data_IF_359427551613
#
_entry.id   IF_359427551613
#
_cell.length_a   1.000
_cell.length_b   1.000
_cell.length_c   1.000
_cell.angle_alpha   90.00
_cell.angle_beta   90.00
_cell.angle_gamma   90.00
#
_symmetry.space_group_name_H-M   'P 1'
#
loop_
_entity.id
_entity.type
_entity.pdbx_description
1 polymer ?
#
# COMPACT_ATOMS: atom_id res chain seq x y z
N UNK A 1 14.99 -1.55 20.63
CA UNK A 1 15.16 -1.00 20.39
C UNK A 1 13.75 0.22 21.13
N UNK A 2 14.06 0.89 21.86
CA UNK A 2 12.78 1.95 22.09
C UNK A 2 12.38 2.82 20.96
N UNK A 3 11.33 2.17 20.21
CA UNK A 3 10.99 2.82 19.45
C UNK A 3 10.18 4.47 19.74
N UNK A 4 11.30 5.77 19.69
CA UNK A 4 10.60 6.96 19.90
C UNK A 4 9.34 7.24 18.88
N UNK A 5 8.12 7.17 19.96
CA UNK A 5 6.90 7.76 19.18
C UNK A 5 6.77 8.81 18.60
N UNK A 6 6.41 9.49 17.97
CA UNK A 6 6.29 10.92 17.48
C UNK A 6 5.12 11.25 17.92
N UNK A 7 4.91 12.31 18.54
CA UNK A 7 3.56 13.23 19.22
C UNK A 7 2.99 13.29 18.93
N UNK A 8 3.73 14.27 17.44
CA UNK A 8 2.33 14.83 17.17
C UNK A 8 1.81 13.93 15.58
N UNK A 9 2.22 12.65 15.52
CA UNK A 9 1.34 11.80 15.21
C UNK A 9 1.36 9.96 15.84
N UNK A 10 0.35 10.31 16.93
CA UNK A 10 0.89 8.70 17.58
C UNK A 10 -0.19 7.41 17.00
N UNK A 11 -0.89 7.99 16.68
CA UNK A 11 -2.11 6.64 16.06
C UNK A 11 -1.91 6.91 14.39
N UNK A 12 -2.43 5.99 13.69
CA UNK A 12 -3.17 5.83 12.79
C UNK A 12 -4.05 6.99 12.24
N UNK A 13 -5.12 7.36 12.63
CA UNK A 13 -5.86 8.23 12.30
C UNK A 13 -4.91 9.76 12.43
N UNK A 14 -3.86 10.00 13.25
CA UNK A 14 -3.49 11.34 13.29
C UNK A 14 -2.68 11.27 11.65
N UNK A 15 -2.41 10.00 11.39
CA UNK A 15 -1.56 10.15 10.09
C UNK A 15 -2.07 9.90 9.18
N UNK A 16 -3.35 9.75 9.12
CA UNK A 16 -4.75 9.94 7.81
C UNK A 16 -5.01 11.33 7.49
N UNK A 17 -5.14 11.99 8.70
CA UNK A 17 -5.22 13.13 8.99
C UNK A 17 -4.40 14.31 8.01
N UNK A 18 -3.15 14.08 8.82
CA UNK A 18 -2.13 14.65 8.34
C UNK A 18 -2.78 14.33 6.64
N UNK A 19 -2.25 12.99 5.87
CA UNK A 19 -1.91 12.45 4.84
C UNK A 19 -3.41 13.27 3.70
N UNK A 20 -4.46 13.23 4.69
CA UNK A 20 -5.45 14.28 3.69
C UNK A 20 -5.22 15.33 3.80
N UNK A 21 -4.85 16.04 4.62
CA UNK A 21 -3.86 17.62 4.75
C UNK A 21 -2.83 17.74 3.97
N UNK A 22 -2.30 16.86 3.34
CA UNK A 22 -1.02 17.16 2.06
C UNK A 22 -1.25 16.65 1.14
N UNK A 23 -2.04 15.88 0.80
CA UNK A 23 -2.62 14.92 -0.93
C UNK A 23 -3.51 16.02 -1.44
N UNK A 24 -3.64 15.74 -3.19
CA UNK A 24 -5.24 15.81 -3.37
C UNK A 24 -6.04 15.72 -3.13
N UNK A 25 -7.03 16.06 -3.12
CA UNK A 25 -8.58 15.15 -2.59
C UNK A 25 -8.76 14.19 -3.62
N UNK A 26 -8.29 14.06 -4.83
CA UNK A 26 -8.70 13.02 -5.60
C UNK A 26 -7.90 11.91 -5.35
N UNK A 27 -6.63 11.97 -5.10
CA UNK A 27 -5.81 11.06 -4.70
C UNK A 27 -6.04 10.49 -3.56
N UNK A 28 -6.24 11.40 -2.71
CA UNK A 28 -6.51 11.15 -1.43
C UNK A 28 -8.19 9.96 -1.21
N UNK A 29 -8.93 10.37 -1.97
CA UNK A 29 -10.16 9.64 -2.26
C UNK A 29 -10.04 8.48 -3.35
N UNK A 30 -8.95 8.30 -3.93
CA UNK A 30 -8.43 6.98 -4.43
C UNK A 30 -7.79 5.84 -3.34
N UNK A 31 -7.01 6.33 -2.33
CA UNK A 31 -6.73 5.37 -1.82
C UNK A 31 -7.77 4.97 -0.39
N UNK A 32 -8.64 5.84 0.01
CA UNK A 32 -9.64 5.76 0.77
C UNK A 32 -10.81 5.52 0.66
N UNK A 33 -11.08 5.95 -0.47
CA UNK A 33 -12.80 4.94 -1.42
C UNK A 33 -12.75 3.60 -1.46
N UNK A 34 -14.18 3.27 -1.28
CA UNK A 34 -14.41 1.58 -1.35
C UNK A 34 -15.58 1.71 -2.59
N UNK A 35 -16.05 0.24 -3.00
CA UNK A 35 -16.95 -0.33 -3.90
C UNK A 35 -17.96 0.34 -3.57
N UNK A 36 -19.34 0.56 -5.02
CA UNK A 36 -20.69 0.87 -4.03
C UNK A 36 -21.00 1.93 -3.45
N UNK A 37 -21.37 1.42 -2.20
CA UNK A 37 -22.06 2.67 -1.04
C UNK A 37 -21.05 2.51 0.11
N UNK A 38 -20.10 1.70 -0.08
CA UNK A 38 -18.71 1.53 0.99
C UNK A 38 -19.08 0.86 1.94
N UNK A 39 -20.24 -0.33 2.09
CA UNK A 39 -20.96 -1.08 3.26
C UNK A 39 -19.58 -2.08 4.00
N UNK A 40 -19.09 -2.51 3.21
CA UNK A 40 -17.84 -3.47 3.45
C UNK A 40 -16.17 -2.10 4.18
N UNK A 41 -16.11 -1.58 3.38
CA UNK A 41 -15.17 -0.79 3.98
C UNK A 41 -15.50 -0.47 5.58
N UNK A 42 -16.86 0.06 5.77
CA UNK A 42 -17.27 -0.11 7.25
C UNK A 42 -16.82 -0.84 8.31
N UNK A 43 -17.94 -2.15 7.19
CA UNK A 43 -17.72 -3.81 8.07
C UNK A 43 -16.62 -4.14 8.77
N UNK A 44 -15.60 -4.31 7.62
CA UNK A 44 -13.98 -4.38 7.80
C UNK A 44 -13.05 -4.05 9.31
N UNK A 45 -13.60 -2.66 9.78
CA UNK A 45 -13.24 -2.56 10.63
C UNK A 45 -14.50 -2.39 11.86
N UNK A 46 -15.67 -2.57 11.72
CA UNK A 46 -16.73 -2.97 12.65
C UNK A 46 -16.29 -4.28 13.68
N UNK A 47 -16.30 -4.95 12.32
CA UNK A 47 -16.00 -6.73 12.85
C UNK A 47 -15.00 -6.76 13.85
N UNK A 48 -13.82 -6.09 13.42
CA UNK A 48 -12.56 -6.44 14.39
C UNK A 48 -12.53 -5.96 15.30
N UNK A 49 -13.69 -4.48 15.35
CA UNK A 49 -13.80 -4.10 16.58
C UNK A 49 -14.65 -5.02 17.94
N UNK A 50 -15.59 -5.74 17.11
CA UNK A 50 -16.82 -6.74 18.09
C UNK A 50 -15.91 -7.59 18.97
N UNK A 51 -14.29 -7.90 17.70
CA UNK A 51 -13.67 -9.25 18.38
C UNK A 51 -13.22 -8.38 20.17
N UNK A 52 -13.19 -8.91 21.29
CA UNK A 52 -13.17 -9.01 22.63
C UNK A 52 -11.71 -9.45 23.22
N UNK A 53 -11.11 -9.02 23.58
CA UNK A 53 -9.98 -9.83 24.38
C UNK A 53 -10.57 -10.07 26.23
N UNK A 54 -10.32 -11.38 26.28
CA UNK A 54 -10.11 -11.74 27.80
C UNK A 54 -8.44 -11.04 28.30
N UNK A 55 -8.59 -10.32 29.15
CA UNK A 55 -6.84 -10.51 29.81
C UNK A 55 -6.65 -10.97 30.84
N UNK A 56 -5.45 -12.03 31.07
CA UNK A 56 -5.10 -12.99 31.54
C UNK A 56 -4.11 -12.26 32.41
N UNK A 57 -5.06 -11.99 34.41
CA UNK A 57 -3.67 -11.30 35.24
C UNK A 57 -2.79 -11.99 36.19
N UNK A 58 -1.99 -11.45 36.63
CA UNK A 58 -1.09 -12.05 37.65
C UNK A 58 -0.21 -13.23 37.08
N UNK A 59 1.11 -13.08 36.87
CA UNK A 59 1.61 -14.12 36.19
C UNK A 59 3.24 -13.97 35.99
N UNK A 60 3.99 -14.66 35.15
CA UNK A 60 5.70 -14.32 34.84
C UNK A 60 5.15 -13.96 33.71
N UNK A 61 5.63 -12.40 32.74
CA UNK A 61 5.68 -11.92 31.65
C UNK A 61 6.94 -12.29 31.46
N UNK A 62 7.51 -12.84 30.22
CA UNK A 62 8.86 -13.10 29.76
C UNK A 62 8.95 -11.88 28.49
N UNK A 63 8.26 -11.06 28.49
CA UNK A 63 8.42 -10.38 27.39
C UNK A 63 7.21 -10.78 26.24
N UNK A 64 6.94 -9.81 25.41
CA UNK A 64 6.16 -10.10 24.05
C UNK A 64 7.24 -10.42 22.72
N UNK A 65 6.90 -11.35 22.20
CA UNK A 65 7.50 -12.02 20.61
C UNK A 65 6.57 -11.92 19.69
N UNK A 66 6.59 -11.05 18.54
CA UNK A 66 5.69 -11.08 17.90
C UNK A 66 6.47 -11.69 16.49
N UNK A 67 7.33 -12.35 16.86
CA UNK A 67 8.61 -13.19 15.44
C UNK A 67 7.49 -14.06 14.89
N UNK A 68 7.93 -14.39 13.66
CA UNK A 68 6.95 -15.28 12.78
C UNK A 68 7.75 -15.48 12.02
N UNK A 69 7.81 -17.13 11.60
CA UNK A 69 8.27 -17.50 10.38
C UNK A 69 6.99 -17.68 9.12
N UNK A 70 7.28 -17.09 7.84
CA UNK A 70 6.61 -17.01 6.95
C UNK A 70 7.22 -17.43 5.78
N UNK A 71 6.52 -18.69 4.90
CA UNK A 71 7.53 -19.28 3.94
C UNK A 71 8.83 -19.69 4.23
N UNK A 72 9.10 -19.68 5.22
CA UNK A 72 10.59 -20.14 5.64
C UNK A 72 11.59 -18.50 6.02
N UNK A 73 10.95 -17.89 5.97
CA UNK A 73 11.73 -16.60 6.37
C UNK A 73 11.45 -16.20 8.06
N UNK A 74 11.82 -15.47 8.77
CA UNK A 74 11.33 -15.22 10.18
C UNK A 74 11.74 -13.51 9.60
N UNK A 75 10.38 -13.33 10.22
CA UNK A 75 10.26 -11.85 10.32
C UNK A 75 9.92 -11.32 11.70
N UNK A 76 10.02 -9.68 11.68
CA UNK A 76 9.84 -9.64 13.16
C UNK A 76 8.31 -9.22 13.64
N UNK A 77 7.81 -9.18 12.87
CA UNK A 77 5.62 -8.70 13.36
C UNK A 77 5.47 -9.64 12.58
N UNK A 78 4.01 -10.42 12.68
CA UNK A 78 2.85 -10.66 12.22
C UNK A 78 1.97 -10.14 11.10
N UNK A 79 2.77 -8.89 10.53
CA UNK A 79 1.79 -8.19 9.11
C UNK A 79 2.92 -7.07 8.64
N UNK A 80 2.49 -7.11 7.74
CA UNK A 80 3.15 -5.94 6.35
C UNK A 80 2.76 -5.48 5.71
N UNK A 81 3.16 -4.69 4.53
CA UNK A 81 2.44 -3.74 3.84
C UNK A 81 2.14 -3.94 2.35
N UNK A 82 0.63 -4.21 2.57
CA UNK A 82 -0.39 -4.73 1.55
C UNK A 82 -0.06 -3.81 0.24
N UNK A 83 -0.45 -5.28 -1.30
CA UNK A 83 0.58 -4.38 -2.45
C UNK A 83 -1.02 -3.32 -2.74
N UNK A 84 -0.28 -2.06 -2.66
CA UNK A 84 -1.19 -0.72 -3.55
C UNK A 84 -0.97 -0.81 -4.53
N UNK A 85 -2.11 -0.49 -5.49
CA UNK A 85 -1.77 0.13 -6.83
C UNK A 85 -1.40 1.63 -7.40
N UNK A 86 -0.89 2.36 -7.83
CA UNK A 86 -0.70 3.89 -8.37
C UNK A 86 -0.17 4.55 -6.85
N UNK A 87 1.16 3.81 -6.33
CA UNK A 87 1.23 4.66 -4.72
C UNK A 87 1.56 5.89 -4.89
N UNK A 88 2.61 6.16 -6.53
CA UNK A 88 3.01 7.41 -6.94
C UNK A 88 2.17 8.23 -6.87
N UNK A 89 0.74 8.29 -7.05
CA UNK A 89 -0.09 9.35 -7.43
C UNK A 89 -0.26 9.77 -5.85
N UNK A 90 0.06 9.01 -4.21
CA UNK A 90 -0.14 9.75 -3.70
C UNK A 90 0.99 10.24 -2.66
N UNK A 91 2.16 9.74 -3.12
CA UNK A 91 3.12 10.58 -2.60
C UNK A 91 4.72 10.30 -3.45
N UNK A 92 5.44 11.33 -4.27
CA UNK A 92 6.03 10.55 -4.96
C UNK A 92 7.01 9.67 -4.06
N UNK A 93 7.37 8.43 -5.15
CA UNK A 93 8.48 7.34 -4.36
C UNK A 93 7.69 6.39 -3.64
N UNK A 94 6.93 6.97 -3.07
CA UNK A 94 6.00 5.64 -1.93
C UNK A 94 5.89 4.03 -2.10
N UNK A 95 5.92 3.78 -3.04
CA UNK A 95 6.72 2.48 -3.00
C UNK A 95 7.62 2.17 -2.82
N UNK A 96 8.82 2.59 -3.01
CA UNK A 96 10.22 2.38 -2.65
C UNK A 96 10.63 2.85 -1.45
N UNK A 97 9.88 4.21 -0.97
CA UNK A 97 9.80 4.57 0.96
C UNK A 97 9.09 3.52 1.38
N UNK A 98 8.01 3.14 1.04
CA UNK A 98 7.37 1.74 1.90
C UNK A 98 8.20 0.05 1.41
N UNK A 99 8.45 -0.15 1.15
CA UNK A 99 10.04 -0.88 0.28
C UNK A 99 10.90 -1.23 1.44
N UNK A 100 11.74 0.12 1.56
CA UNK A 100 12.98 0.19 1.74
C UNK A 100 12.59 0.25 3.90
N UNK A 101 11.42 1.13 4.44
CA UNK A 101 10.70 0.52 5.33
C UNK A 101 10.29 -1.26 6.20
N UNK A 102 10.23 -1.49 5.28
CA UNK A 102 9.52 -2.62 5.54
C UNK A 102 11.10 -3.71 5.58
N UNK A 103 11.57 -3.72 4.51
CA UNK A 103 13.03 -4.25 4.86
C UNK A 103 13.73 -3.68 5.82
N UNK A 104 13.75 -2.60 6.45
CA UNK A 104 14.73 -2.14 7.69
C UNK A 104 14.08 -2.53 8.94
N UNK A 105 12.69 -3.02 8.70
CA UNK A 105 11.93 -3.39 10.04
C UNK A 105 11.61 -4.82 10.07
N UNK A 106 12.32 -5.47 9.23
CA UNK A 106 12.60 -6.76 8.65
C UNK A 106 10.80 -7.58 8.92
N UNK A 107 9.59 -6.76 8.32
CA UNK A 107 8.43 -7.48 7.68
C UNK A 107 7.91 -7.64 6.36
N UNK A 108 6.98 -8.32 6.13
CA UNK A 108 6.28 -8.97 4.18
C UNK A 108 6.26 -7.00 3.26
N UNK A 109 6.78 -7.19 2.52
CA UNK A 109 6.35 -5.77 1.49
C UNK A 109 5.96 -6.46 0.24
N UNK A 110 4.62 -6.78 -0.38
CA UNK A 110 4.10 -7.39 -1.48
C UNK A 110 3.56 -6.12 -2.28
N UNK A 111 4.82 -6.23 -3.75
CA UNK A 111 4.36 -5.33 -4.73
C UNK A 111 3.45 -5.56 -5.51
N UNK A 112 2.71 -4.46 -5.91
CA UNK A 112 1.08 -4.32 -6.85
C UNK A 112 2.13 -4.39 -8.53
N UNK A 113 1.04 -5.35 -9.21
CA UNK A 113 1.45 -5.68 -10.12
C UNK A 113 1.26 -3.78 -11.38
N UNK A 114 0.23 -2.98 -10.35
CA UNK A 114 -0.15 -1.77 -10.96
C UNK A 114 0.81 -0.52 -10.42
N UNK A 115 1.86 -1.05 -9.89
CA UNK A 115 2.85 -0.33 -8.91
C UNK A 115 3.90 1.12 -9.49
N UNK A 116 3.94 2.19 -9.45
CA UNK A 116 5.07 3.00 -10.05
C UNK A 116 6.61 2.88 -9.59
N UNK A 117 6.54 1.78 -9.13
CA UNK A 117 8.12 1.41 -9.40
C UNK A 117 8.31 0.04 -9.49
N UNK A 118 9.32 -0.52 -10.68
CA UNK A 118 9.75 -1.40 -11.23
C UNK A 118 9.55 -2.58 -10.30
N UNK A 119 9.56 -4.12 -10.46
CA UNK A 119 10.22 -4.73 -9.94
C UNK A 119 11.63 -5.04 -9.48
N UNK A 120 12.49 -4.63 -10.98
CA UNK A 120 13.39 -5.29 -10.51
C UNK A 120 14.59 -3.62 -9.24
N UNK A 121 13.26 -2.55 -9.86
CA UNK A 121 14.36 -1.38 -8.45
C UNK A 121 13.61 -2.11 -7.12
N UNK A 122 12.46 -2.72 -6.80
CA UNK A 122 11.87 -3.37 -5.82
C UNK A 122 13.12 -4.43 -5.28
N UNK A 123 13.26 -5.07 -6.00
CA UNK A 123 13.92 -6.65 -5.61
C UNK A 123 15.35 -6.12 -4.60
N UNK A 124 16.17 -4.86 -5.61
CA UNK A 124 17.16 -3.70 -5.25
C UNK A 124 17.22 -3.25 -3.71
N UNK A 125 15.93 -2.54 -3.34
CA UNK A 125 15.36 -1.78 -2.21
C UNK A 125 15.67 -3.03 -1.26
N UNK A 126 14.89 -4.08 -1.54
CA UNK A 126 14.57 -5.09 -0.41
C UNK A 126 15.74 -6.43 -1.00
N UNK A 127 16.55 -6.12 -1.03
CA UNK A 127 17.39 -7.59 -1.30
C UNK A 127 17.04 -8.92 -2.09
N UNK A 128 15.79 -8.74 -2.40
CA UNK A 128 14.79 -9.79 -3.53
C UNK A 128 14.01 -10.42 -2.59
N UNK A 129 13.83 -9.71 -0.88
CA UNK A 129 12.92 -10.62 -0.24
C UNK A 129 11.36 -9.81 -0.37
N UNK A 130 11.44 -8.75 -1.59
CA UNK A 130 9.56 -8.49 -1.92
C UNK A 130 8.67 -9.83 -1.73
N UNK A 131 7.44 -9.99 -1.92
CA UNK A 131 6.89 -10.77 -2.55
C UNK A 131 5.95 -9.91 -3.84
N UNK A 132 5.80 -10.31 -4.88
CA UNK A 132 5.09 -10.01 -5.93
C UNK A 132 3.43 -10.56 -6.23
N UNK A 133 2.63 -9.12 -6.26
CA UNK A 133 1.34 -9.33 -6.48
C UNK A 133 0.89 -9.36 -7.91
N UNK A 134 0.56 -10.65 -8.23
CA UNK A 134 0.19 -10.83 -9.36
C UNK A 134 -1.43 -10.67 -9.60
N UNK A 135 -1.92 -9.74 -10.99
CA UNK A 135 -3.02 -9.27 -11.03
C UNK A 135 -3.23 -10.07 -12.83
N UNK A 136 -4.27 -11.24 -12.73
CA UNK A 136 -4.10 -11.96 -14.28
C UNK A 136 -3.49 -10.81 -15.32
N UNK A 137 -3.41 -11.64 -15.86
CA UNK A 137 -3.84 -9.83 -17.56
C UNK A 137 -4.59 -10.91 -18.44
N UNK A 138 -5.43 -10.28 -19.43
CA UNK A 138 -5.98 -11.13 -20.25
C UNK A 138 -5.09 -11.76 -21.16
N UNK A 139 -3.91 -10.84 -21.71
CA UNK A 139 -2.64 -11.26 -22.42
C UNK A 139 -1.99 -12.14 -21.67
N UNK A 140 -1.63 -13.44 -22.26
CA UNK A 140 -0.71 -14.27 -21.56
C UNK A 140 0.67 -14.22 -21.87
N UNK A 141 0.74 -13.33 -22.84
CA UNK A 141 2.41 -13.11 -22.84
C UNK A 141 3.05 -11.77 -22.19
N UNK A 142 1.88 -11.13 -21.68
CA UNK A 142 2.24 -10.35 -20.61
C UNK A 142 2.60 -10.60 -19.27
N UNK A 143 1.66 -11.66 -18.53
CA UNK A 143 1.96 -12.40 -17.40
C UNK A 143 2.78 -13.57 -17.13
N UNK A 144 3.20 -14.05 -18.74
CA UNK A 144 4.70 -14.77 -18.74
C UNK A 144 6.20 -14.19 -18.96
N UNK A 145 5.94 -12.69 -19.20
CA UNK A 145 6.72 -11.75 -19.28
C UNK A 145 6.87 -10.81 -17.43
N UNK A 146 5.81 -11.11 -17.08
CA UNK A 146 5.97 -10.82 -15.42
C UNK A 146 6.16 -11.56 -14.19
N UNK A 147 5.91 -12.30 -14.54
CA UNK A 147 6.34 -13.84 -13.69
C UNK A 147 7.58 -14.04 -13.84
N UNK A 148 7.83 -13.99 -15.38
CA UNK A 148 9.39 -14.14 -15.54
C UNK A 148 10.72 -13.15 -14.78
N UNK A 149 9.96 -11.93 -15.24
CA UNK A 149 10.75 -10.63 -14.39
C UNK A 149 10.90 -10.94 -12.81
N UNK A 150 9.48 -11.54 -12.36
CA UNK A 150 9.38 -11.81 -10.94
C UNK A 150 10.48 -12.32 -10.07
N UNK A 151 10.87 -13.41 -11.34
CA UNK A 151 11.91 -14.35 -11.12
C UNK A 151 12.88 -14.07 -11.21
N UNK A 152 13.58 -13.50 -11.97
CA UNK A 152 14.74 -13.64 -12.24
C UNK A 152 15.23 -12.33 -11.30
N UNK A 153 14.41 -11.13 -11.02
CA UNK A 153 14.60 -10.36 -9.92
C UNK A 153 14.72 -11.15 -8.38
N UNK A 154 14.70 -12.20 -8.35
CA UNK A 154 14.41 -12.98 -6.82
C UNK A 154 13.64 -13.02 -6.45
N UNK A 155 12.12 -12.78 -6.57
CA UNK A 155 11.16 -12.31 -5.71
C UNK A 155 11.08 -13.95 -5.37
N UNK A 156 10.54 -14.22 -3.66
CA UNK A 156 10.50 -15.70 -3.09
C UNK A 156 8.85 -16.04 -3.06
N UNK A 157 7.75 -15.04 -3.08
CA UNK A 157 6.47 -15.49 -3.06
C UNK A 157 5.66 -14.41 -4.26
N UNK A 158 4.75 -15.40 -4.74
CA UNK A 158 3.68 -14.61 -5.37
C UNK A 158 2.67 -14.94 -5.24
N UNK A 159 2.10 -13.60 -4.91
CA UNK A 159 0.50 -13.52 -4.63
C UNK A 159 -0.20 -12.81 -5.78
N UNK A 160 -0.96 -14.35 -6.13
CA UNK A 160 -2.13 -14.48 -7.81
C UNK A 160 -3.28 -13.90 -6.95
N UNK A 161 -3.95 -12.25 -7.59
CA UNK A 161 -5.61 -12.15 -7.18
C UNK A 161 -6.50 -12.74 -7.75
N UNK A 162 -7.22 -13.27 -7.13
CA UNK A 162 -8.88 -13.88 -7.69
C UNK A 162 -10.15 -13.09 -7.35
N UNK A 163 -10.15 -12.18 -6.71
CA UNK A 163 -11.42 -11.48 -6.53
C UNK A 163 -11.31 -10.28 -7.38
N UNK A 164 -11.00 -10.03 -8.42
CA UNK A 164 -10.98 -8.78 -9.22
C UNK A 164 -10.98 -9.23 -10.47
N UNK A 165 -11.67 -10.10 -11.18
CA UNK A 165 -12.68 -10.35 -12.43
C UNK A 165 -12.87 -9.28 -13.35
N UNK A 166 -13.34 -8.23 -13.00
CA UNK A 166 -13.72 -6.78 -13.30
C UNK A 166 -13.56 -5.87 -12.50
N UNK A 167 -13.66 -4.26 -13.25
CA UNK A 167 -13.27 -3.06 -12.55
C UNK A 167 -14.00 -3.20 -10.98
N UNK A 168 -14.45 -2.64 -10.12
CA UNK A 168 -15.12 -2.43 -9.01
C UNK A 168 -15.98 -0.99 -9.35
N UNK A 169 -17.05 -0.95 -9.10
CA UNK A 169 -18.03 0.42 -9.07
C UNK A 169 -17.23 1.44 -8.30
N UNK A 170 -16.37 2.22 -8.30
CA UNK A 170 -16.09 3.35 -7.37
C UNK A 170 -16.45 4.62 -7.61
N UNK A 171 -17.36 4.99 -7.15
CA UNK A 171 -18.16 6.25 -7.73
C UNK A 171 -17.36 7.81 -7.41
N UNK A 172 -16.60 7.67 -6.25
CA UNK A 172 -15.59 8.75 -5.74
C UNK A 172 -14.16 8.96 -6.81
N UNK A 173 -13.56 7.63 -7.46
CA UNK A 173 -12.75 7.83 -8.47
C UNK A 173 -13.59 7.90 -9.89
N UNK A 174 -14.41 7.59 -10.22
CA UNK A 174 -15.03 7.74 -11.31
C UNK A 174 -15.70 9.72 -11.37
N UNK A 175 -15.77 10.22 -10.66
CA UNK A 175 -16.56 11.73 -10.09
C UNK A 175 -14.87 12.45 -10.06
N UNK A 176 -13.76 11.75 -9.63
CA UNK A 176 -12.59 12.49 -9.75
C UNK A 176 -11.95 12.36 -11.10
N UNK A 177 -12.84 11.25 -12.22
CA UNK A 177 -12.10 11.46 -13.75
C UNK A 177 -10.36 10.37 -13.16
N UNK A 178 -10.71 9.72 -12.21
CA UNK A 178 -9.39 8.39 -11.89
C UNK A 178 -9.96 7.29 -12.94
N UNK A 179 -11.24 7.43 -13.76
CA UNK A 179 -11.72 5.92 -14.08
C UNK A 179 -10.92 5.80 -15.57
N UNK A 180 -10.71 4.96 -15.81
CA UNK A 180 -10.17 4.49 -17.54
C UNK A 180 -10.78 5.17 -18.73
N UNK A 181 -10.41 5.81 -19.41
CA UNK A 181 -9.11 6.02 -19.11
C UNK A 181 -8.61 7.52 -18.44
N UNK A 182 -7.45 7.66 -17.12
CA UNK A 182 -8.00 8.48 -16.80
C UNK A 182 -7.92 9.61 -17.30
N UNK A 183 -8.45 11.02 -16.88
CA UNK A 183 -8.50 12.10 -17.77
C UNK A 183 -8.02 13.43 -16.82
N UNK A 184 -7.18 14.11 -16.70
CA UNK A 184 -7.09 15.21 -15.56
C UNK A 184 -7.87 15.85 -16.12
N UNK A 185 -9.06 16.37 -14.93
CA UNK A 185 -9.66 17.51 -15.35
C UNK A 185 -9.30 18.65 -15.38
N UNK A 186 -10.04 20.00 -15.01
CA UNK A 186 -9.45 21.36 -14.88
C UNK A 186 -9.76 21.25 -12.88
N UNK A 187 -10.40 20.84 -12.43
CA UNK A 187 -10.79 20.05 -11.01
C UNK A 187 -9.78 19.41 -10.58
N UNK A 188 -9.01 18.62 -10.95
CA UNK A 188 -7.77 18.16 -10.56
C UNK A 188 -6.37 18.82 -10.26
N UNK A 189 -6.60 19.72 -11.69
CA UNK A 189 -5.31 20.72 -11.75
C UNK A 189 -5.39 21.88 -10.28
N UNK A 190 -6.78 22.34 -10.20
CA UNK A 190 -6.83 23.44 -9.36
C UNK A 190 -6.39 22.98 -7.38
N UNK A 191 -6.85 21.23 -7.51
CA UNK A 191 -6.89 20.63 -6.60
C UNK A 191 -5.35 20.10 -6.26
N UNK A 192 -4.56 19.86 -7.11
CA UNK A 192 -2.87 19.76 -7.12
C UNK A 192 -2.35 21.06 -6.73
N UNK A 193 -2.94 22.17 -7.57
CA UNK A 193 -2.03 23.62 -6.89
C UNK A 193 -2.68 24.36 -5.54
N UNK A 194 -3.79 23.84 -4.75
CA UNK A 194 -3.81 23.61 -3.42
C UNK A 194 -3.15 22.83 -2.90
N UNK A 195 -2.20 22.08 -3.10
CA UNK A 195 -1.58 21.67 -2.53
C UNK A 195 0.48 21.58 -2.68
N UNK A 196 0.83 22.87 -2.30
CA UNK A 196 2.25 22.79 -2.98
C UNK A 196 3.49 22.50 -2.87
N UNK A 197 2.93 21.58 -1.33
CA UNK A 197 3.89 21.20 -1.11
C UNK A 197 4.05 19.53 -1.96
N UNK A 198 2.85 18.62 -2.02
CA UNK A 198 2.30 17.58 -3.17
C UNK A 198 2.80 18.56 -4.24
N UNK A 199 2.90 19.04 -4.78
CA UNK A 199 3.10 19.39 -6.55
C UNK A 199 4.65 19.69 -6.36
N UNK A 200 5.25 20.11 -5.48
CA UNK A 200 7.06 20.52 -4.84
C UNK A 200 7.61 19.30 -5.20
N UNK A 201 7.11 18.03 -4.19
CA UNK A 201 7.75 16.71 -4.31
C UNK A 201 7.50 16.19 -6.09
N UNK A 202 6.37 16.49 -6.19
CA UNK A 202 6.08 15.58 -7.53
C UNK A 202 6.74 16.16 -8.81
N UNK A 203 7.11 17.60 -8.60
CA UNK A 203 7.77 17.84 -9.90
C UNK A 203 9.50 17.78 -9.79
N UNK A 204 9.45 17.31 -8.22
CA UNK A 204 11.30 17.33 -8.05
C UNK A 204 11.54 16.13 -8.46
N UNK A 205 10.23 15.01 -8.08
CA UNK A 205 10.62 13.57 -8.23
C UNK A 205 10.73 13.23 -9.52
N UNK A 206 10.04 13.51 -10.39
CA UNK A 206 9.88 13.96 -11.88
C UNK A 206 8.01 13.02 -12.30
N UNK A 207 8.07 12.19 -13.52
CA UNK A 207 6.76 11.84 -13.81
C UNK A 207 6.35 10.27 -13.03
N UNK A 208 5.74 9.94 -12.27
CA UNK A 208 5.47 8.98 -11.46
C UNK A 208 5.60 7.48 -12.49
#
# INVERSE_FOLDING_TARGET
MSATIDPRYPSIEDLRQKAKSRMPKFAFEYLEGGCNSEINLARNTAEIRDVRLQPKYIGEYEGADLSVEIFGVKYDAPFGMAPIGLQGLMWPKACELLAAAAHEQNIPFCLSTVSTSSIENVAKITDGRAWFQLYHPAEEDLRDKLVTRAAEAGFPVLVLLADTPTFGYRPKEIKNGLSIPPRMTLSNIIQMMQRPSWCAHQLIAGKP
#
